data_IF_408241682407
#
_entry.id   IF_408241682407
#
_cell.length_a   1.000
_cell.length_b   1.000
_cell.length_c   1.000
_cell.angle_alpha   90.00
_cell.angle_beta   90.00
_cell.angle_gamma   90.00
#
_symmetry.space_group_name_H-M   'P 1'
#
loop_
_entity.id
_entity.type
_entity.pdbx_description
1 polymer ?
#
# COMPACT_ATOMS: atom_id res chain seq x y z
N UNK A 1 19.24 9.07 -18.31
CA UNK A 1 19.06 9.03 -16.94
C UNK A 1 17.98 8.08 -16.33
N UNK A 2 18.51 6.94 -15.54
CA UNK A 2 17.08 5.93 -15.33
C UNK A 2 16.55 6.84 -13.94
N UNK A 3 14.88 6.23 -14.71
CA UNK A 3 13.99 6.92 -13.67
C UNK A 3 13.61 5.07 -13.07
N UNK A 4 12.95 5.76 -12.20
CA UNK A 4 12.48 4.27 -11.21
C UNK A 4 11.05 4.98 -10.83
N UNK A 5 9.95 3.63 -10.79
CA UNK A 5 8.80 3.93 -9.63
C UNK A 5 8.02 3.02 -9.25
N UNK A 6 7.70 2.68 -8.64
CA UNK A 6 6.35 1.66 -7.99
C UNK A 6 5.09 1.90 -7.10
N UNK A 7 4.35 1.00 -7.23
CA UNK A 7 2.89 1.08 -7.16
C UNK A 7 2.55 0.40 -6.72
N UNK A 8 1.53 1.33 -4.93
CA UNK A 8 1.37 -0.13 -3.92
C UNK A 8 0.38 1.26 -2.93
N UNK A 9 -0.25 -0.04 -2.03
CA UNK A 9 -0.56 0.70 -0.85
C UNK A 9 0.17 1.17 0.42
N UNK A 10 1.48 0.30 0.56
CA UNK A 10 2.46 0.35 1.21
C UNK A 10 1.85 0.56 2.68
N UNK A 11 0.73 0.32 3.39
CA UNK A 11 0.25 -0.05 4.33
C UNK A 11 0.24 -1.22 5.61
N UNK A 12 1.65 -1.63 5.93
CA UNK A 12 2.33 -0.67 6.10
C UNK A 12 3.40 -1.07 5.24
N UNK A 13 4.25 0.14 5.47
CA UNK A 13 5.88 0.31 4.56
C UNK A 13 6.83 -0.76 5.37
N UNK A 14 6.54 -2.23 4.95
CA UNK A 14 8.11 -2.87 5.75
C UNK A 14 9.08 -2.88 5.06
N UNK A 15 9.72 -3.64 5.89
CA UNK A 15 11.47 -4.23 5.11
C UNK A 15 11.61 -4.70 4.20
N UNK A 16 10.22 -5.31 3.88
CA UNK A 16 10.33 -6.03 2.08
C UNK A 16 10.29 -5.12 0.91
N UNK A 17 9.45 -4.02 1.18
CA UNK A 17 9.14 -3.04 0.38
C UNK A 17 10.17 -1.85 0.48
N UNK A 18 11.36 -1.94 1.48
CA UNK A 18 12.75 -1.07 1.15
C UNK A 18 13.77 -1.93 0.68
N UNK A 19 13.80 -3.02 1.16
CA UNK A 19 14.25 -3.89 0.19
C UNK A 19 14.67 -3.92 -1.24
N UNK A 20 13.46 -4.04 -1.66
CA UNK A 20 12.56 -4.31 -3.17
C UNK A 20 13.25 -2.97 -3.45
N UNK A 21 13.58 -1.50 -3.14
CA UNK A 21 13.88 -0.19 -3.83
C UNK A 21 15.32 -0.32 -3.49
N UNK A 22 15.79 -0.39 -2.46
CA UNK A 22 17.18 -0.86 -2.44
C UNK A 22 18.28 -1.71 -3.11
N UNK A 23 17.78 -2.75 -3.74
CA UNK A 23 18.28 -3.48 -4.50
C UNK A 23 18.29 -2.55 -5.86
N UNK A 24 17.39 -2.17 -6.29
CA UNK A 24 18.02 -1.38 -7.30
C UNK A 24 17.47 0.59 -7.74
N UNK A 25 17.77 1.25 -7.02
CA UNK A 25 17.85 2.44 -6.32
C UNK A 25 18.83 2.73 -5.61
N UNK A 26 20.02 3.16 -6.18
CA UNK A 26 21.32 4.49 -5.44
C UNK A 26 21.03 4.92 -4.89
N UNK A 27 19.92 5.96 -5.72
CA UNK A 27 19.52 7.54 -5.06
C UNK A 27 18.15 7.57 -4.75
N UNK A 28 17.79 7.65 -3.78
CA UNK A 28 16.23 7.79 -3.95
C UNK A 28 15.37 8.65 -4.22
N UNK A 29 16.32 10.11 -4.77
CA UNK A 29 15.61 10.94 -5.52
C UNK A 29 15.16 10.58 -6.99
N UNK A 30 16.17 9.14 -7.61
CA UNK A 30 15.59 8.88 -8.92
C UNK A 30 14.42 7.53 -9.05
N UNK A 31 13.40 7.54 -7.71
CA UNK A 31 12.07 6.89 -7.55
C UNK A 31 11.30 7.60 -7.73
N UNK A 32 10.25 7.43 -7.87
CA UNK A 32 8.66 7.80 -7.71
C UNK A 32 7.51 6.71 -7.17
N UNK A 33 7.15 7.05 -5.84
CA UNK A 33 6.52 6.37 -5.36
C UNK A 33 4.84 6.61 -5.35
N UNK A 34 4.08 5.80 -5.88
CA UNK A 34 2.83 5.66 -6.20
C UNK A 34 1.91 5.21 -5.30
N UNK A 35 1.03 6.23 -4.07
CA UNK A 35 0.59 5.35 -3.13
C UNK A 35 -1.55 4.93 -3.69
N UNK A 36 -1.36 4.14 -3.43
CA UNK A 36 -2.85 4.07 -3.68
C UNK A 36 -4.13 4.17 -2.54
N UNK A 37 -4.55 5.70 -2.54
CA UNK A 37 -5.18 6.03 -1.53
C UNK A 37 -6.22 5.64 -1.60
N UNK A 38 -6.45 5.45 0.19
CA UNK A 38 -8.19 5.39 0.77
C UNK A 38 -9.07 6.10 0.24
N UNK A 39 -8.63 7.21 0.32
CA UNK A 39 -9.72 8.23 0.20
C UNK A 39 -10.35 8.43 -1.64
N UNK A 40 -9.85 7.72 -2.37
CA UNK A 40 -10.09 7.66 -3.73
C UNK A 40 -10.96 6.58 -3.82
N UNK A 41 -11.74 6.42 -3.18
CA UNK A 41 -12.42 4.87 -3.14
C UNK A 41 -13.52 5.49 -4.11
N UNK A 42 -14.15 5.18 -5.08
CA UNK A 42 -15.27 5.44 -6.14
C UNK A 42 -16.29 5.68 -4.90
N UNK A 43 -17.25 6.88 -5.40
CA UNK A 43 -18.45 7.18 -4.42
C UNK A 43 -19.52 6.59 -5.17
N UNK A 44 -19.47 6.87 -6.70
CA UNK A 44 -20.64 6.59 -7.56
C UNK A 44 -21.65 5.75 -7.03
N UNK A 45 -21.19 4.51 -6.62
CA UNK A 45 -22.03 3.26 -6.36
C UNK A 45 -22.39 2.82 -4.84
N UNK A 46 -22.14 3.41 -3.89
CA UNK A 46 -21.81 2.74 -2.71
C UNK A 46 -23.18 2.74 -2.07
N UNK A 47 -23.37 1.74 -1.70
CA UNK A 47 -24.81 1.50 -0.65
C UNK A 47 -24.05 1.84 0.80
N UNK A 48 -24.92 1.83 1.30
CA UNK A 48 -24.68 2.20 2.93
C UNK A 48 -24.77 0.32 3.74
N UNK A 49 -24.25 0.08 4.50
CA UNK A 49 -23.30 -0.91 5.25
C UNK A 49 -25.01 -1.74 5.50
N UNK A 50 -25.49 -2.57 5.31
CA UNK A 50 -25.80 -3.27 6.59
C UNK A 50 -25.36 -3.42 7.88
N UNK A 51 -26.20 -3.88 8.41
CA UNK A 51 -25.86 -3.98 10.39
C UNK A 51 -25.05 -5.37 9.98
N UNK A 52 -25.07 -6.61 9.26
CA UNK A 52 -24.53 -7.66 9.04
C UNK A 52 -22.75 -7.70 8.26
N UNK A 53 -23.00 -6.71 7.21
CA UNK A 53 -21.63 -6.38 6.28
C UNK A 53 -21.05 -5.92 7.24
N UNK A 54 -21.33 -5.04 8.46
CA UNK A 54 -20.64 -4.56 9.17
C UNK A 54 -19.93 -5.08 10.21
N UNK A 55 -20.47 -6.19 10.82
CA UNK A 55 -20.31 -7.24 11.41
C UNK A 55 -19.26 -7.97 11.16
N UNK A 56 -19.44 -8.55 9.69
CA UNK A 56 -18.64 -9.58 9.23
C UNK A 56 -17.52 -8.40 8.81
N UNK A 57 -17.29 -7.42 8.39
CA UNK A 57 -16.11 -6.42 8.40
C UNK A 57 -15.46 -6.44 9.39
N UNK A 58 -15.68 -5.78 10.75
CA UNK A 58 -15.19 -6.22 11.77
C UNK A 58 -14.65 -7.41 12.19
N UNK A 59 -14.89 -8.50 12.07
CA UNK A 59 -14.57 -10.07 12.15
C UNK A 59 -13.43 -10.07 11.65
N UNK A 60 -13.14 -9.65 10.00
CA UNK A 60 -12.21 -10.11 9.23
C UNK A 60 -11.55 -9.08 9.42
N UNK A 61 -11.35 -7.60 10.15
CA UNK A 61 -10.56 -7.06 10.06
C UNK A 61 -9.54 -7.02 11.66
N UNK A 62 -10.49 -7.65 12.32
CA UNK A 62 -9.44 -8.58 13.90
C UNK A 62 -8.84 -9.46 13.85
N UNK A 63 -9.45 -10.13 12.49
CA UNK A 63 -8.70 -11.41 12.60
C UNK A 63 -7.18 -10.93 11.22
N UNK A 64 -7.45 -10.31 10.35
CA UNK A 64 -6.21 -9.98 9.09
C UNK A 64 -5.75 -8.20 9.21
N UNK A 65 -6.55 -7.68 10.09
CA UNK A 65 -5.41 -6.10 10.38
C UNK A 65 -5.72 -5.44 8.77
N UNK A 66 -7.18 -5.71 8.15
CA UNK A 66 -7.89 -5.06 6.73
C UNK A 66 -9.31 -5.47 6.67
N UNK A 67 -9.82 -4.80 5.97
CA UNK A 67 -10.77 -5.09 5.40
C UNK A 67 -10.95 -6.02 4.37
N UNK A 68 -11.79 -7.26 4.02
CA UNK A 68 -11.91 -7.25 3.01
C UNK A 68 -12.46 -7.04 1.52
N UNK A 69 -11.74 -7.35 0.57
CA UNK A 69 -12.14 -6.42 -0.84
C UNK A 69 -13.42 -6.52 -0.90
N UNK A 70 -13.75 -7.57 -0.87
CA UNK A 70 -16.01 -6.95 -1.11
C UNK A 70 -16.37 -6.07 0.01
N UNK A 71 -15.91 -5.88 0.43
CA UNK A 71 -16.75 -4.52 1.23
C UNK A 71 -15.80 -2.93 0.94
N UNK A 72 -15.23 -2.83 0.43
CA UNK A 72 -14.12 -1.65 -0.22
C UNK A 72 -15.21 -0.62 -1.38
N UNK A 73 -16.43 -1.52 -1.51
CA UNK A 73 -17.23 -0.83 -2.13
C UNK A 73 -18.07 0.07 -1.01
N UNK A 74 -18.49 -0.49 -0.09
CA UNK A 74 -19.40 0.30 0.82
C UNK A 74 -18.67 1.55 1.28
N UNK A 75 -19.71 2.52 1.47
CA UNK A 75 -19.64 3.65 1.69
C UNK A 75 -18.90 4.44 3.23
N UNK A 76 -19.29 3.50 4.11
CA UNK A 76 -18.72 3.48 5.90
C UNK A 76 -17.86 2.67 5.96
N UNK A 77 -16.95 2.03 5.41
CA UNK A 77 -15.90 1.05 4.99
C UNK A 77 -14.52 1.35 4.24
N UNK A 78 -13.80 1.70 4.84
CA UNK A 78 -12.35 2.25 3.71
C UNK A 78 -11.64 0.60 4.20
N UNK A 79 -10.99 0.81 3.19
CA UNK A 79 -10.57 -0.49 3.18
C UNK A 79 -9.06 -1.27 3.73
N UNK A 80 -8.65 0.21 4.88
CA UNK A 80 -7.19 -0.26 5.57
C UNK A 80 -7.78 0.58 6.93
N UNK A 81 -7.14 0.63 7.86
CA UNK A 81 -7.22 1.33 8.91
C UNK A 81 -6.60 2.80 9.03
N UNK A 82 -5.74 2.55 8.19
CA UNK A 82 -4.47 3.34 8.41
C UNK A 82 -4.59 4.21 7.92
N UNK A 83 -4.22 5.86 8.09
CA UNK A 83 -4.40 7.01 6.49
C UNK A 83 -3.60 7.40 6.32
N UNK A 84 -3.37 7.98 4.81
CA UNK A 84 -3.07 8.65 4.08
C UNK A 84 -1.52 8.95 4.35
N UNK A 85 -2.00 9.93 5.51
CA UNK A 85 -1.02 11.01 5.94
C UNK A 85 0.25 10.26 7.37
N UNK A 86 -0.45 9.20 8.19
CA UNK A 86 0.78 7.93 8.32
C UNK A 86 1.48 7.33 7.46
N UNK A 87 0.40 6.68 6.72
CA UNK A 87 1.20 6.18 5.02
C UNK A 87 2.72 6.97 4.75
N UNK A 88 2.43 8.41 4.37
CA UNK A 88 3.51 9.40 3.73
C UNK A 88 4.29 9.84 4.53
N UNK A 89 3.88 9.90 6.11
CA UNK A 89 5.19 9.59 6.72
C UNK A 89 6.05 8.91 7.36
N UNK A 90 5.70 7.56 7.09
CA UNK A 90 6.85 6.38 6.87
C UNK A 90 7.59 6.36 5.73
N UNK A 91 7.25 6.74 4.01
CA UNK A 91 8.36 7.24 3.02
C UNK A 91 9.17 8.62 2.98
N UNK A 92 8.40 9.77 3.91
CA UNK A 92 9.46 10.89 4.41
C UNK A 92 10.79 10.45 5.69
N UNK A 93 10.51 9.52 6.52
CA UNK A 93 11.33 9.04 7.12
C UNK A 93 12.81 8.79 6.49
N UNK A 94 12.68 7.88 5.21
CA UNK A 94 13.18 7.39 4.33
C UNK A 94 13.80 8.94 3.08
N UNK A 95 13.30 9.48 3.11
CA UNK A 95 13.72 10.83 2.48
C UNK A 95 12.94 11.07 0.85
N UNK A 96 12.23 10.03 0.59
CA UNK A 96 11.03 9.42 -0.62
C UNK A 96 10.23 10.02 -0.39
N UNK A 97 9.65 11.04 -1.78
CA UNK A 97 8.60 11.69 -2.18
C UNK A 97 7.38 10.62 -2.45
N UNK A 98 6.21 10.96 -2.08
CA UNK A 98 5.52 10.51 -2.47
C UNK A 98 3.93 10.44 -3.20
N UNK A 99 3.66 10.22 -4.32
CA UNK A 99 2.20 10.53 -5.05
C UNK A 99 1.01 10.03 -4.75
N UNK A 100 -0.07 10.37 -4.08
CA UNK A 100 -1.30 9.65 -4.05
C UNK A 100 -2.09 9.75 -5.30
N UNK A 101 -2.40 8.24 -6.02
CA UNK A 101 -3.25 8.03 -6.72
C UNK A 101 -4.28 7.01 -6.64
N UNK A 102 -6.03 6.88 -7.35
CA UNK A 102 -6.92 6.70 -7.32
C UNK A 102 -6.34 4.99 -7.44
N UNK A 103 -6.03 4.44 -8.55
CA UNK A 103 -5.44 3.13 -8.70
C UNK A 103 -4.46 3.22 -9.59
N UNK A 104 -3.37 2.08 -9.86
CA UNK A 104 -2.72 1.48 -10.68
C UNK A 104 -2.44 2.41 -11.98
N UNK A 105 -3.70 2.25 -13.10
CA UNK A 105 -4.06 3.22 -14.30
C UNK A 105 -3.24 4.78 -14.39
N UNK A 106 -4.01 5.55 -13.15
CA UNK A 106 -3.17 6.81 -13.10
C UNK A 106 -2.36 6.95 -12.74
N UNK A 107 -1.39 6.18 -11.86
CA UNK A 107 0.36 6.35 -11.64
C UNK A 107 0.66 5.78 -13.17
N UNK A 108 0.42 4.41 -13.86
CA UNK A 108 1.18 4.57 -15.07
C UNK A 108 0.82 5.02 -16.21
N UNK A 109 0.03 6.09 -16.62
CA UNK A 109 -0.70 6.93 -17.39
C UNK A 109 0.34 8.73 -17.34
N UNK A 110 0.60 8.98 -16.08
CA UNK A 110 1.66 9.81 -15.86
C UNK A 110 2.76 9.58 -17.07
N UNK A 111 2.79 8.33 -17.42
CA UNK A 111 4.89 7.88 -18.16
C UNK A 111 4.10 8.32 -19.34
N UNK A 112 3.11 8.18 -20.18
CA UNK A 112 2.61 7.79 -21.52
C UNK A 112 3.19 9.12 -22.26
N UNK A 113 3.36 10.33 -22.22
CA UNK A 113 4.18 11.57 -22.89
C UNK A 113 5.34 11.77 -22.80
N UNK A 114 5.73 10.97 -21.38
CA UNK A 114 7.54 11.44 -20.80
C UNK A 114 8.08 10.69 -21.74
N UNK A 115 9.36 11.42 -21.72
CA UNK A 115 10.62 10.33 -22.70
C UNK A 115 11.56 10.45 -21.52
N UNK A 116 11.52 9.13 -21.06
CA UNK A 116 12.49 8.63 -20.39
C UNK A 116 13.89 7.63 -21.41
N UNK A 117 14.68 8.16 -21.05
CA UNK A 117 16.27 6.79 -21.63
C UNK A 117 15.62 5.62 -21.39
N UNK A 118 15.82 5.36 -20.20
CA UNK A 118 15.23 4.26 -19.52
C UNK A 118 14.41 4.33 -17.94
N UNK A 119 13.17 3.42 -18.46
CA UNK A 119 12.23 3.70 -16.93
C UNK A 119 11.58 1.86 -16.60
N UNK A 120 12.23 1.61 -15.06
CA UNK A 120 11.64 1.23 -14.48
C UNK A 120 10.67 1.05 -13.77
N UNK A 121 9.72 -0.22 -13.65
CA UNK A 121 8.61 -0.35 -12.32
C UNK A 121 9.04 -1.53 -11.79
N UNK A 122 9.06 -0.75 -10.61
CA UNK A 122 9.51 -2.15 -9.69
C UNK A 122 8.35 -2.82 -8.60
N UNK A 123 8.56 -4.12 -8.66
CA UNK A 123 7.26 -4.70 -8.25
C UNK A 123 7.31 -5.79 -7.18
N UNK A 124 6.18 -6.29 -6.51
CA UNK A 124 6.72 -7.82 -5.97
C UNK A 124 6.23 -9.22 -6.85
N UNK A 125 6.79 -9.60 -6.88
CA UNK A 125 6.62 -11.15 -7.67
C UNK A 125 5.00 -11.69 -8.04
N UNK A 126 3.86 -11.20 -6.78
CA UNK A 126 2.50 -11.46 -7.25
C UNK A 126 1.99 -10.33 -8.06
N UNK A 127 2.58 -9.41 -8.26
CA UNK A 127 2.07 -7.92 -8.96
C UNK A 127 2.17 -8.09 -10.55
N UNK A 128 3.41 -8.94 -10.78
CA UNK A 128 3.69 -8.83 -11.89
C UNK A 128 2.98 -9.17 -13.39
N UNK A 129 1.98 -10.13 -13.19
CA UNK A 129 1.02 -10.02 -14.35
C UNK A 129 0.45 -8.87 -14.62
N UNK A 130 -0.20 -8.68 -13.37
CA UNK A 130 -1.44 -7.45 -13.26
C UNK A 130 -0.78 -6.52 -13.90
N UNK A 131 0.46 -6.27 -13.52
CA UNK A 131 1.27 -4.79 -13.49
C UNK A 131 1.32 -4.71 -15.88
N UNK A 132 1.87 -5.86 -16.08
CA UNK A 132 2.02 -6.19 -17.42
C UNK A 132 0.85 -5.92 -18.19
N UNK A 133 0.21 -6.56 -17.63
CA UNK A 133 -1.55 -6.22 -18.26
C UNK A 133 -1.62 -4.92 -18.57
N UNK A 134 -1.68 -4.18 -17.36
CA UNK A 134 -1.94 -2.87 -17.16
C UNK A 134 -1.29 -2.29 -18.30
N UNK A 135 0.34 -2.35 -18.16
CA UNK A 135 1.22 -1.70 -19.32
C UNK A 135 0.31 -1.65 -20.74
N UNK A 136 0.26 -3.10 -21.05
CA UNK A 136 -0.62 -3.52 -22.31
C UNK A 136 -1.61 -2.97 -22.93
N UNK A 137 -2.62 -2.76 -21.95
CA UNK A 137 -4.06 -2.07 -22.61
C UNK A 137 -3.35 -0.51 -22.10
N UNK A 138 -2.75 0.08 -21.59
CA UNK A 138 -2.48 1.70 -21.92
C UNK A 138 -1.10 1.77 -23.12
N UNK A 139 -0.60 0.68 -23.85
CA UNK A 139 -0.25 1.18 -24.94
C UNK A 139 1.16 1.44 -24.58
N UNK A 140 2.32 1.42 -23.45
CA UNK A 140 2.76 1.70 -22.92
C UNK A 140 4.14 0.68 -22.82
N UNK A 141 3.78 -0.80 -22.80
CA UNK A 141 4.64 -1.82 -22.31
C UNK A 141 5.88 -1.98 -23.10
N UNK A 142 6.06 -1.33 -23.89
CA UNK A 142 7.73 -1.53 -24.63
C UNK A 142 8.65 -0.66 -23.94
N UNK A 143 7.70 0.35 -23.07
CA UNK A 143 9.04 1.66 -22.32
C UNK A 143 9.23 1.66 -21.34
N UNK A 144 8.40 0.28 -20.88
CA UNK A 144 8.80 0.31 -19.30
C UNK A 144 9.30 -1.24 -19.05
N UNK A 145 10.67 -1.59 -18.52
CA UNK A 145 11.28 -2.50 -18.07
C UNK A 145 10.36 -2.85 -16.35
N UNK A 146 9.62 -4.04 -16.36
CA UNK A 146 9.21 -4.03 -14.86
C UNK A 146 10.28 -5.12 -14.15
N UNK A 147 10.61 -5.02 -13.16
CA UNK A 147 12.12 -4.70 -12.26
C UNK A 147 11.00 -5.82 -11.57
N UNK A 148 11.37 -7.11 -10.64
CA UNK A 148 11.02 -8.43 -9.77
C UNK A 148 11.88 -7.76 -8.47
N UNK A 149 11.90 -7.05 -7.53
CA UNK A 149 12.24 -6.97 -6.08
C UNK A 149 12.86 -8.20 -5.70
N UNK A 150 13.75 -8.60 -5.12
CA UNK A 150 14.58 -10.07 -4.42
C UNK A 150 12.88 -10.80 -3.68
N UNK A 151 12.04 -11.06 -4.03
CA UNK A 151 10.86 -11.31 -3.35
C UNK A 151 10.57 -11.27 -2.14
N UNK A 152 9.35 -11.62 -1.64
CA UNK A 152 9.22 -11.42 0.35
C UNK A 152 10.27 -12.38 0.86
N UNK A 153 11.38 -12.21 1.08
CA UNK A 153 12.53 -13.17 1.75
C UNK A 153 11.89 -13.24 3.06
N UNK A 154 11.87 -14.49 3.75
CA UNK A 154 11.16 -14.82 4.86
C UNK A 154 9.66 -14.95 5.33
N UNK A 155 8.95 -14.41 4.23
CA UNK A 155 7.59 -14.51 4.89
C UNK A 155 7.48 -13.08 5.27
N UNK A 156 8.22 -12.03 5.20
CA UNK A 156 7.52 -10.53 5.51
C UNK A 156 6.75 -9.82 4.58
N UNK A 157 5.57 -9.77 4.94
CA UNK A 157 4.36 -8.81 4.37
C UNK A 157 3.71 -7.94 4.92
N UNK A 158 2.80 -6.93 4.33
CA UNK A 158 2.12 -6.30 5.34
C UNK A 158 1.00 -6.95 6.11
N UNK A 159 0.76 -8.27 5.87
CA UNK A 159 -0.30 -8.75 6.11
C UNK A 159 0.31 -9.36 8.02
N UNK A 160 1.60 -9.83 8.36
CA UNK A 160 1.74 -10.23 9.03
C UNK A 160 2.37 -8.88 9.90
N UNK A 161 2.48 -7.79 9.63
CA UNK A 161 2.57 -6.78 10.34
C UNK A 161 1.34 -6.10 10.69
N UNK A 162 0.50 -6.22 10.46
CA UNK A 162 -0.98 -5.82 10.16
C UNK A 162 -1.40 -6.93 11.66
N UNK A 163 -0.88 -7.88 11.82
CA UNK A 163 -1.35 -8.97 12.87
C UNK A 163 -0.41 -8.61 13.88
N UNK A 164 0.89 -8.35 13.50
CA UNK A 164 1.77 -7.83 15.04
C UNK A 164 0.73 -6.40 15.60
N UNK A 165 0.10 -5.71 14.78
CA UNK A 165 -0.35 -4.59 15.52
C UNK A 165 -1.47 -5.13 15.93
N UNK A 166 -2.12 -5.66 15.38
CA UNK A 166 -3.64 -6.06 16.63
C UNK A 166 -3.38 -6.94 17.74
N UNK A 167 -2.30 -8.12 17.50
CA UNK A 167 -1.73 -8.56 18.58
C UNK A 167 -1.08 -8.01 19.72
N UNK A 168 -0.62 -6.28 19.90
CA UNK A 168 -0.36 -5.27 19.94
C UNK A 168 1.49 -6.48 20.61
N UNK A 169 1.84 -6.98 19.73
CA UNK A 169 3.47 -7.82 19.49
C UNK A 169 4.41 -6.90 18.63
N UNK A 170 4.97 -6.41 19.48
CA UNK A 170 5.60 -4.80 19.40
C UNK A 170 6.98 -5.58 18.94
N UNK A 171 7.37 -6.50 18.84
CA UNK A 171 8.62 -7.68 18.52
C UNK A 171 8.53 -8.06 17.28
N UNK A 172 7.81 -8.72 16.86
CA UNK A 172 7.26 -9.04 15.47
C UNK A 172 7.02 -7.33 15.01
N UNK A 173 6.04 -6.54 15.03
CA UNK A 173 6.22 -5.44 14.73
C UNK A 173 7.64 -4.55 14.14
N UNK A 174 8.93 -4.61 15.43
CA UNK A 174 10.22 -4.03 15.27
C UNK A 174 10.68 -5.09 14.08
N UNK A 175 10.23 -6.57 13.72
CA UNK A 175 11.33 -7.38 12.99
C UNK A 175 10.46 -7.33 11.36
N UNK A 176 9.39 -6.26 11.48
CA UNK A 176 9.01 -6.36 9.69
C UNK A 176 9.02 -5.28 9.46
N UNK A 177 8.37 -3.90 9.63
CA UNK A 177 8.67 -2.54 9.31
C UNK A 177 9.74 -1.86 9.16
N UNK A 178 9.71 -0.82 8.28
CA UNK A 178 10.91 -0.06 7.89
C UNK A 178 11.82 -0.15 9.00
N UNK A 179 13.00 0.24 8.87
CA UNK A 179 13.49 0.56 10.83
C UNK A 179 13.54 1.50 11.15
N UNK A 180 13.85 2.69 10.29
CA UNK A 180 13.65 4.38 10.51
C UNK A 180 11.93 4.86 11.22
N UNK A 181 10.59 2.93 10.68
CA UNK A 181 9.27 3.45 11.56
C UNK A 181 8.87 2.93 12.18
N UNK A 182 9.71 2.18 13.58
CA UNK A 182 9.72 1.80 14.34
C UNK A 182 9.06 2.48 15.52
N UNK A 183 9.54 3.98 15.60
CA UNK A 183 8.91 4.80 16.48
C UNK A 183 7.24 5.09 16.46
N UNK A 184 6.50 4.64 15.04
CA UNK A 184 4.90 4.82 14.91
C UNK A 184 4.14 3.66 14.99
N UNK A 185 5.34 2.89 16.25
CA UNK A 185 3.91 1.41 16.34
C UNK A 185 2.86 2.14 17.56
N UNK A 186 3.12 3.53 17.96
CA UNK A 186 1.34 3.60 18.68
C UNK A 186 0.97 4.21 17.87
N UNK A 187 1.28 5.02 16.63
CA UNK A 187 0.11 5.67 15.72
C UNK A 187 -0.49 4.26 14.89
N UNK A 188 0.19 3.84 14.96
CA UNK A 188 -0.60 2.64 13.80
C UNK A 188 -1.84 2.28 14.79
N UNK A 189 -1.04 1.50 16.20
CA UNK A 189 -2.51 1.04 17.38
C UNK A 189 -3.40 1.85 17.65
N UNK A 190 -3.13 3.48 17.81
CA UNK A 190 -4.17 4.43 18.01
C UNK A 190 -4.95 4.45 16.50
N UNK A 191 -4.63 4.11 15.24
CA UNK A 191 -5.32 4.16 14.44
C UNK A 191 -6.21 2.90 13.80
N UNK A 192 -5.43 1.88 14.00
CA UNK A 192 -6.26 0.53 14.70
C UNK A 192 -7.46 0.57 15.42
N UNK A 193 -7.46 0.94 16.48
CA UNK A 193 -8.54 1.12 17.44
C UNK A 193 -9.20 2.21 17.33
N UNK A 194 -9.17 2.79 17.02
CA UNK A 194 -9.92 4.14 16.54
C UNK A 194 -11.06 3.88 15.27
N UNK A 195 -10.43 3.05 14.53
CA UNK A 195 -10.98 2.73 13.04
C UNK A 195 -12.64 1.06 13.65
N UNK A 196 -11.40 0.56 14.49
CA UNK A 196 -12.34 -0.68 14.52
C UNK A 196 -14.02 -0.22 15.68
N UNK A 197 -13.42 0.88 16.84
CA UNK A 197 -14.63 1.49 17.47
C UNK A 197 -15.37 2.31 16.67
N UNK A 198 -15.15 2.68 15.45
CA UNK A 198 -15.91 3.79 14.47
C UNK A 198 -16.50 2.56 14.17
N UNK A 199 -16.28 1.98 13.27
CA UNK A 199 -17.06 0.28 12.70
C UNK A 199 -17.95 -0.11 13.74
N UNK A 200 -17.40 -0.37 14.77
CA UNK A 200 -18.56 -0.72 16.50
C UNK A 200 -19.73 0.08 16.34
N UNK A 201 -19.63 1.28 16.29
CA UNK A 201 -20.68 2.26 16.05
C UNK A 201 -21.81 2.57 15.17
N UNK A 202 -21.50 1.81 14.27
CA UNK A 202 -22.73 1.77 13.02
C UNK A 202 -23.14 0.79 13.17
N UNK A 203 -22.89 -0.25 14.09
CA UNK A 203 -23.92 -1.48 14.58
C UNK A 203 -24.69 -0.98 15.07
#
# INVERSE_FOLDING_TARGET
>A
MKQYFTIGRFQPFTIGHLSMIDENVSEYENISVYIIANSFIPKANHKKATKEQIKNAIEYLESNGQIEMKYSYINDIISHPFNDELTKQQFSNYNIDVTFVKDAYEAISKYKDIKYEKLYMLCGNDRLDTYKKILERQNIADKIDVLIGSGRKNGISGTELRNAIIKDDYKTFCSIIAPKNVYLYNDFLIQYKEYTDYLKKLI
#
